data_IF_971798464577
#
_entry.id   IF_971798464577
#
_cell.length_a   1.000
_cell.length_b   1.000
_cell.length_c   1.000
_cell.angle_alpha   90.00
_cell.angle_beta   90.00
_cell.angle_gamma   90.00
#
_symmetry.space_group_name_H-M   'P 1'
#
loop_
_entity.id
_entity.type
_entity.pdbx_description
1 polymer ?
#
# COMPACT_ATOMS: atom_id res chain seq x y z
N UNK A 1 11.76 -2.26 -13.91
CA UNK A 1 11.23 -1.44 -12.69
C UNK A 1 10.23 -2.56 -11.87
N UNK A 2 10.59 -2.71 -10.30
CA UNK A 2 9.39 -3.58 -9.87
C UNK A 2 8.26 -2.91 -8.90
N UNK A 3 7.31 -3.43 -9.32
CA UNK A 3 5.72 -3.09 -8.54
C UNK A 3 6.12 -3.67 -7.63
N UNK A 4 5.17 -3.36 -6.48
CA UNK A 4 4.67 -3.81 -5.56
C UNK A 4 3.10 -3.52 -4.83
N UNK A 5 2.27 -4.48 -5.20
CA UNK A 5 1.41 -4.15 -4.18
C UNK A 5 0.99 -4.45 -2.69
N UNK A 6 0.56 -3.75 -2.25
CA UNK A 6 0.06 -3.85 -0.52
C UNK A 6 -1.24 -3.95 -0.28
N UNK A 7 -1.76 -5.24 -0.04
CA UNK A 7 -2.98 -5.69 0.65
C UNK A 7 -3.44 -5.36 2.01
N UNK A 8 -4.23 -4.90 2.61
CA UNK A 8 -4.40 -4.60 4.02
C UNK A 8 -3.44 -3.45 4.55
N UNK A 9 -3.37 -2.46 4.19
CA UNK A 9 -2.49 -1.61 4.42
C UNK A 9 -2.99 -0.72 5.94
N UNK A 10 -2.46 -1.57 7.11
CA UNK A 10 -2.60 -1.28 8.58
C UNK A 10 -1.18 -1.07 9.01
N UNK A 11 -0.96 -0.52 10.08
CA UNK A 11 0.42 -0.40 10.73
C UNK A 11 1.78 -0.70 10.26
N UNK A 12 1.40 -1.94 9.97
CA UNK A 12 2.44 -3.42 9.62
C UNK A 12 2.73 -2.40 8.17
N UNK A 13 1.67 -2.92 7.30
CA UNK A 13 1.70 -2.50 5.69
C UNK A 13 2.32 -1.30 5.29
N UNK A 14 1.76 -0.20 6.68
CA UNK A 14 2.52 0.99 6.26
C UNK A 14 4.17 1.34 6.36
N UNK A 15 4.82 0.70 7.35
CA UNK A 15 5.77 0.41 7.99
C UNK A 15 6.49 -0.50 6.46
N UNK A 16 6.42 -1.23 6.35
CA UNK A 16 7.12 -1.85 4.96
C UNK A 16 6.54 -0.96 3.53
N UNK A 17 5.64 -0.40 3.55
CA UNK A 17 5.45 0.44 2.19
C UNK A 17 6.57 1.30 2.72
N UNK A 18 6.93 2.25 3.53
CA UNK A 18 8.00 3.30 4.21
C UNK A 18 9.06 2.93 3.48
N UNK A 19 9.67 2.18 3.99
CA UNK A 19 10.94 1.29 3.89
C UNK A 19 11.12 1.00 2.53
N UNK A 20 10.26 0.60 1.84
CA UNK A 20 10.58 -0.09 0.38
C UNK A 20 10.49 1.29 -0.43
N UNK A 21 9.90 2.37 0.10
CA UNK A 21 9.60 3.76 -0.86
C UNK A 21 11.29 4.41 -0.43
N UNK A 22 11.78 4.24 0.48
CA UNK A 22 13.03 4.68 0.83
C UNK A 22 14.00 4.06 0.32
N UNK A 23 14.37 2.80 0.40
CA UNK A 23 15.36 1.86 -0.21
C UNK A 23 15.44 1.57 -1.04
N UNK A 24 14.42 1.35 -2.08
CA UNK A 24 14.37 1.16 -3.73
C UNK A 24 13.20 2.70 -3.69
N UNK A 25 13.74 3.44 -4.41
CA UNK A 25 13.19 4.55 -4.68
C UNK A 25 12.41 4.47 -6.57
N UNK A 26 13.01 3.41 -7.02
CA UNK A 26 12.19 3.70 -8.38
C UNK A 26 11.51 2.09 -8.62
N UNK A 27 11.43 1.82 -7.03
CA UNK A 27 9.77 0.82 -7.44
C UNK A 27 8.61 1.25 -7.00
N UNK A 28 7.82 0.64 -7.80
CA UNK A 28 6.15 1.34 -7.66
C UNK A 28 5.41 0.59 -7.00
N UNK A 29 5.11 1.20 -6.06
CA UNK A 29 4.38 0.87 -4.75
C UNK A 29 3.00 1.12 -4.81
N UNK A 30 1.76 0.06 -4.56
CA UNK A 30 0.60 0.61 -4.98
C UNK A 30 0.06 -0.42 -4.01
N UNK A 31 -1.42 0.23 -3.03
CA UNK A 31 -1.93 -0.55 -2.18
C UNK A 31 -3.48 -0.48 -2.61
N UNK A 32 -3.67 -2.03 -2.17
CA UNK A 32 -4.85 -2.21 -2.56
C UNK A 32 -5.84 -2.36 -1.60
N UNK A 33 -6.98 -1.52 -1.79
CA UNK A 33 -8.25 -1.43 -0.88
C UNK A 33 -9.35 -1.16 -1.14
N UNK A 34 -10.63 -1.35 -1.03
CA UNK A 34 -11.93 -1.46 -1.24
C UNK A 34 -12.61 0.04 -0.30
N UNK A 35 -13.80 0.42 -0.86
CA UNK A 35 -14.35 1.75 -0.75
C UNK A 35 -14.85 1.41 1.07
N UNK A 36 -15.14 2.17 2.05
CA UNK A 36 -14.64 3.53 1.96
C UNK A 36 -12.47 3.70 2.72
N UNK A 37 -12.52 2.46 2.69
CA UNK A 37 -10.68 3.29 3.03
C UNK A 37 -10.00 2.98 1.86
N UNK A 38 -10.31 3.22 0.64
CA UNK A 38 -9.74 3.28 -0.60
C UNK A 38 -9.77 4.97 -0.67
N UNK A 39 -10.70 5.93 -0.53
CA UNK A 39 -11.17 6.91 -0.24
C UNK A 39 -10.40 7.61 0.35
N UNK A 40 -10.55 6.94 1.88
CA UNK A 40 -9.99 7.84 2.52
C UNK A 40 -8.27 7.78 2.18
N UNK A 41 -7.70 6.65 1.55
CA UNK A 41 -6.13 6.63 1.38
C UNK A 41 -5.98 7.72 0.57
N UNK A 42 -6.68 7.82 -0.52
CA UNK A 42 -6.69 9.01 -1.95
C UNK A 42 -6.26 10.37 -1.06
N UNK A 43 -7.73 10.78 0.04
CA UNK A 43 -7.61 12.03 0.44
C UNK A 43 -6.84 12.10 0.89
N UNK A 44 -6.04 11.14 2.65
CA UNK A 44 -5.19 11.60 3.88
C UNK A 44 -3.85 10.71 3.42
N UNK A 45 -3.58 9.88 2.39
CA UNK A 45 -2.20 9.70 2.27
C UNK A 45 -1.80 8.29 3.49
N UNK A 46 -0.58 8.23 4.04
CA UNK A 46 -0.07 7.53 4.67
C UNK A 46 0.83 8.26 5.45
N UNK A 47 0.60 8.47 6.64
CA UNK A 47 1.95 9.17 7.73
C UNK A 47 2.33 7.91 8.51
N UNK A 48 3.89 7.99 8.33
CA UNK A 48 4.64 6.89 9.35
C UNK A 48 5.98 7.90 9.42
N UNK A 49 6.05 7.35 10.72
CA UNK A 49 7.46 8.42 11.49
C UNK A 49 6.98 9.90 11.25
N UNK A 50 5.86 10.50 11.06
CA UNK A 50 5.69 11.91 10.69
C UNK A 50 6.27 12.27 9.05
N UNK A 51 6.12 11.60 8.41
CA UNK A 51 6.43 11.13 6.95
C UNK A 51 5.11 10.92 6.62
N UNK A 52 5.01 11.69 5.22
CA UNK A 52 3.45 11.62 4.61
C UNK A 52 4.26 11.10 3.54
N UNK A 53 3.54 9.96 3.00
CA UNK A 53 3.12 8.77 1.61
C UNK A 53 2.06 9.33 0.87
N UNK A 54 2.02 9.52 -0.45
CA UNK A 54 1.01 9.11 -1.23
C UNK A 54 0.79 8.52 -2.28
N UNK A 55 0.73 7.20 -1.82
CA UNK A 55 0.57 5.78 -2.44
C UNK A 55 -0.49 5.95 -3.71
N UNK A 56 -0.27 5.29 -4.58
CA UNK A 56 -1.23 5.09 -5.60
C UNK A 56 -2.18 3.76 -5.17
N UNK A 57 -3.52 3.93 -4.75
CA UNK A 57 -4.55 3.56 -4.48
C UNK A 57 -5.95 2.86 -5.23
N UNK A 58 -5.62 1.14 -5.28
CA UNK A 58 -6.73 0.56 -6.42
C UNK A 58 -7.14 -0.33 -5.93
N UNK A 59 -8.50 -0.60 -6.23
CA UNK A 59 -9.19 -1.49 -5.81
C UNK A 59 -8.96 -2.34 -6.13
N UNK A 60 -9.27 -3.64 -5.50
CA UNK A 60 -9.48 -5.31 -6.16
C UNK A 60 -9.96 -5.51 -7.09
N UNK A 61 -10.57 -4.56 -7.93
CA UNK A 61 -11.36 -5.40 -9.31
C UNK A 61 -11.16 -4.40 -10.31
N UNK A 62 -10.12 -2.95 -10.56
CA UNK A 62 -9.55 -2.95 -11.32
C UNK A 62 -8.97 -3.28 -11.90
N UNK A 63 -8.34 -3.09 -13.32
CA UNK A 63 -7.38 -4.28 -14.15
C UNK A 63 -6.06 -3.26 -14.04
N UNK A 64 -5.40 -4.07 -13.46
CA UNK A 64 -3.86 -3.23 -13.22
C UNK A 64 -3.03 -4.26 -13.77
N UNK A 65 -1.49 -3.69 -14.28
CA UNK A 65 -0.50 -4.69 -14.31
C UNK A 65 -0.21 -5.57 -13.29
N UNK A 66 0.26 -6.64 -13.67
CA UNK A 66 0.61 -7.63 -12.44
C UNK A 66 1.72 -7.31 -11.73
N UNK A 67 1.55 -7.11 -10.40
CA UNK A 67 2.76 -6.94 -9.72
C UNK A 67 3.74 -7.99 -9.71
N UNK A 68 4.49 -7.98 -9.23
CA UNK A 68 6.61 -8.60 -9.13
C UNK A 68 5.97 -9.05 -7.78
N UNK A 69 5.58 -8.01 -6.76
CA UNK A 69 5.44 -8.78 -5.61
C UNK A 69 4.38 -8.20 -4.52
N UNK A 70 3.36 -9.50 -3.65
CA UNK A 70 2.51 -9.12 -3.54
C UNK A 70 2.20 -9.28 -1.58
N UNK A 71 2.02 -8.13 -1.18
CA UNK A 71 2.43 -7.85 0.29
C UNK A 71 0.82 -7.92 1.01
N UNK A 72 0.29 -9.05 1.78
CA UNK A 72 -0.19 -8.73 2.74
C UNK A 72 -0.33 -8.72 4.27
N UNK A 73 -0.57 -8.00 4.67
CA UNK A 73 -0.40 -7.26 5.69
C UNK A 73 -2.06 -6.88 6.71
N UNK A 74 -2.70 -8.07 6.56
CA UNK A 74 -3.94 -8.25 7.21
C UNK A 74 -3.64 -8.52 9.13
N UNK A 75 -4.49 -7.97 9.71
CA UNK A 75 -4.45 -8.30 10.90
C UNK A 75 -4.74 -9.69 11.66
N UNK A 76 -4.00 -10.27 12.25
CA UNK A 76 -3.95 -11.95 12.65
C UNK A 76 -4.82 -11.91 13.80
N UNK A 77 -5.49 -11.05 14.55
CA UNK A 77 -7.02 -11.52 15.17
C UNK A 77 -7.79 -12.34 14.21
N UNK A 78 -8.16 -11.96 13.36
CA UNK A 78 -9.14 -12.15 12.30
C UNK A 78 -9.46 -13.19 12.06
N UNK A 79 -7.84 -14.06 12.06
CA UNK A 79 -7.96 -15.51 11.72
C UNK A 79 -8.46 -16.97 12.81
#
# INVERSE_FOLDING_TARGET
MTTVSIIGLGAIGAAHAARIAEAAPLTQIRVIATEPRAERLRAEGVTVNGIRYDFPVVEPAEPVEPADLIIVAVKHHDL
#
